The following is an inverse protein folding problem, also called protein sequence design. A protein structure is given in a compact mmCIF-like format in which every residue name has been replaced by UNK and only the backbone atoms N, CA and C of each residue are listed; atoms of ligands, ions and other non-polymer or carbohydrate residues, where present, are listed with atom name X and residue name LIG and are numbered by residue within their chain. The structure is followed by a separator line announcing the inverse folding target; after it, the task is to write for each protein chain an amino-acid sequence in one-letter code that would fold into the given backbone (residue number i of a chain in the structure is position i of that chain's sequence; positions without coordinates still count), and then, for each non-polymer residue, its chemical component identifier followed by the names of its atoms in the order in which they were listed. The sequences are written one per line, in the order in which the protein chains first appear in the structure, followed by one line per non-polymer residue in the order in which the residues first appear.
data_IF_275402288562
#
_entry.id   IF_275402288562
#
_cell.length_a   1.000
_cell.length_b   1.000
_cell.length_c   1.000
_cell.angle_alpha   90.00
_cell.angle_beta   90.00
_cell.angle_gamma   90.00
#
_symmetry.space_group_name_H-M   'P 1'
#
loop_
_entity.id
_entity.type
_entity.pdbx_description
1 polymer ?
#
# COMPACT_ATOMS: atom_id res chain seq x y z
N UNK A 1 32.37 -19.19 -8.64
CA UNK A 1 31.25 -20.93 -9.19
C UNK A 1 30.17 -20.06 -8.11
N UNK A 2 30.69 -19.30 -6.70
CA UNK A 2 30.33 -20.13 -5.33
C UNK A 2 29.74 -18.11 -4.96
N UNK A 3 29.96 -17.30 -5.84
CA UNK A 3 30.33 -16.09 -5.47
C UNK A 3 28.10 -15.69 -5.82
N UNK A 4 27.61 -16.47 -6.73
CA UNK A 4 26.33 -16.42 -7.27
C UNK A 4 25.36 -16.86 -6.07
N UNK A 5 25.66 -18.39 -5.59
CA UNK A 5 24.97 -18.56 -4.63
C UNK A 5 25.18 -17.99 -3.22
N UNK A 6 25.83 -17.45 -2.59
CA UNK A 6 26.11 -16.64 -1.89
C UNK A 6 25.14 -14.87 -1.59
N UNK A 7 25.12 -14.79 -2.56
CA UNK A 7 23.59 -13.56 -3.11
C UNK A 7 22.49 -13.69 -2.97
N UNK A 8 22.40 -15.38 -3.49
CA UNK A 8 20.93 -15.39 -3.58
C UNK A 8 20.16 -16.46 -2.54
N UNK A 9 21.71 -17.20 -1.20
CA UNK A 9 20.79 -17.43 0.25
C UNK A 9 20.02 -16.68 0.80
N UNK A 10 19.89 -14.84 0.95
CA UNK A 10 19.52 -14.16 1.56
C UNK A 10 17.92 -13.86 1.23
N UNK A 11 18.10 -14.54 -0.50
CA UNK A 11 16.81 -14.05 -0.97
C UNK A 11 15.82 -14.73 -1.49
N UNK A 12 15.89 -16.23 -1.38
CA UNK A 12 15.72 -17.11 -1.42
C UNK A 12 15.24 -18.10 -0.27
N UNK A 13 14.25 -18.18 0.23
CA UNK A 13 13.86 -19.41 1.32
C UNK A 13 13.49 -20.42 0.55
N UNK A 14 13.54 -21.80 1.47
CA UNK A 14 13.26 -23.00 0.55
C UNK A 14 11.68 -22.41 0.17
N UNK A 15 10.93 -23.25 -0.83
CA UNK A 15 9.45 -22.97 -0.98
C UNK A 15 9.48 -22.17 -1.56
N UNK A 16 9.91 -20.61 -1.36
CA UNK A 16 9.64 -19.12 -1.71
C UNK A 16 9.82 -18.69 -3.49
N UNK A 17 10.14 -19.49 -4.06
CA UNK A 17 10.37 -19.40 -5.25
C UNK A 17 9.45 -18.52 -6.36
N UNK A 18 8.14 -18.57 -5.80
CA UNK A 18 6.77 -17.96 -5.87
C UNK A 18 6.85 -16.40 -5.40
N UNK A 19 7.89 -16.11 -4.70
CA UNK A 19 8.12 -14.88 -3.74
C UNK A 19 9.06 -14.14 -3.77
N UNK A 20 9.82 -14.63 -4.88
CA UNK A 20 10.71 -13.36 -5.40
C UNK A 20 10.38 -12.02 -5.79
N UNK A 21 9.75 -11.66 -5.24
CA UNK A 21 9.25 -9.94 -4.69
C UNK A 21 9.94 -9.60 -4.05
N UNK A 22 10.75 -8.26 -3.98
CA UNK A 22 11.13 -7.00 -3.18
C UNK A 22 9.96 -6.63 -2.41
N UNK A 23 10.41 -5.96 -1.11
CA UNK A 23 9.10 -5.39 0.13
C UNK A 23 8.60 -4.09 -0.91
N UNK A 24 8.82 -3.89 -1.29
CA UNK A 24 7.78 -2.74 -2.27
C UNK A 24 6.70 -3.42 -2.81
N UNK A 25 6.96 -4.66 -3.86
CA UNK A 25 6.28 -5.45 -4.36
C UNK A 25 4.85 -6.06 -3.06
N UNK A 26 5.27 -6.76 -2.05
CA UNK A 26 4.69 -6.80 -0.96
C UNK A 26 4.01 -5.62 -0.40
N UNK A 27 4.24 -4.56 -0.55
CA UNK A 27 3.70 -3.36 0.43
C UNK A 27 2.36 -3.19 -0.54
N UNK A 28 2.59 -3.37 -2.33
CA UNK A 28 2.03 -2.79 -3.04
C UNK A 28 0.69 -3.72 -3.35
N UNK A 29 1.13 -5.26 -2.45
CA UNK A 29 -0.43 -6.13 -2.63
C UNK A 29 -0.92 -5.71 -1.97
N UNK A 30 -0.70 -5.47 -0.45
CA UNK A 30 -1.73 -5.06 0.60
C UNK A 30 -2.61 -3.73 0.01
N UNK A 31 -1.86 -2.67 -0.23
CA UNK A 31 -2.54 -1.30 -0.18
C UNK A 31 -2.54 -1.17 -1.53
N UNK A 32 -2.57 -1.70 -2.90
CA UNK A 32 -2.89 -1.20 -4.17
C UNK A 32 -4.80 -1.44 -3.84
N UNK A 33 -5.19 -2.27 -2.77
CA UNK A 33 -6.92 -2.83 -3.41
C UNK A 33 -7.47 -1.69 -2.61
N UNK A 34 -7.01 -0.66 -2.03
CA UNK A 34 -7.50 0.44 -1.07
C UNK A 34 -7.93 1.49 -2.22
N UNK A 35 -9.45 1.04 -3.27
CA UNK A 35 -9.96 1.61 -4.00
C UNK A 35 -10.01 3.15 -4.37
N UNK A 36 -9.81 4.04 -3.17
CA UNK A 36 -9.75 5.86 -3.45
C UNK A 36 -8.42 5.88 -2.58
N UNK A 37 -7.66 5.15 -2.74
CA UNK A 37 -6.34 5.63 -2.42
C UNK A 37 -5.29 5.91 -3.29
N UNK A 38 -4.79 6.96 -3.86
CA UNK A 38 -3.72 7.00 -4.26
C UNK A 38 -2.28 6.67 -4.08
N UNK A 39 -1.32 6.00 -4.86
CA UNK A 39 -0.17 5.54 -4.88
C UNK A 39 0.68 6.21 -5.15
N UNK A 40 2.30 6.89 -4.66
CA UNK A 40 3.04 7.34 -5.62
C UNK A 40 4.27 6.67 -5.21
N UNK A 41 4.67 6.01 -6.05
CA UNK A 41 6.27 5.51 -6.34
C UNK A 41 7.47 6.49 -6.43
N UNK A 42 8.25 6.50 -5.24
CA UNK A 42 9.01 7.39 -4.99
C UNK A 42 10.10 6.39 -5.35
N UNK A 43 10.53 6.45 -6.83
CA UNK A 43 12.06 6.07 -7.31
C UNK A 43 11.75 5.41 -8.75
N UNK A 44 12.47 5.52 -9.25
CA UNK A 44 12.74 5.18 -11.30
C UNK A 44 11.28 4.24 -11.37
N UNK A 45 11.40 4.25 -12.49
CA UNK A 45 10.17 4.33 -13.43
C UNK A 45 10.30 2.48 -13.64
N UNK A 46 11.36 1.72 -13.25
CA UNK A 46 11.29 0.14 -13.27
C UNK A 46 10.95 -0.32 -12.33
N UNK A 47 10.66 0.39 -11.25
CA UNK A 47 9.79 -0.43 -9.99
C UNK A 47 8.53 0.17 -10.14
N UNK A 48 7.93 1.20 -10.62
CA UNK A 48 6.51 1.36 -10.99
C UNK A 48 6.05 0.37 -11.98
N UNK A 49 6.91 0.14 -13.00
CA UNK A 49 6.26 -0.33 -14.29
C UNK A 49 6.36 -2.12 -13.79
N UNK A 50 6.93 -2.57 -13.09
CA UNK A 50 6.86 -3.91 -12.76
C UNK A 50 5.99 -3.89 -11.61
N UNK A 51 5.37 -3.35 -11.09
CA UNK A 51 4.09 -3.48 -10.34
C UNK A 51 3.04 -2.83 -10.60
N UNK A 52 2.83 -2.40 -11.87
CA UNK A 52 2.08 -2.04 -12.45
C UNK A 52 0.71 -3.12 -13.18
N UNK A 53 0.84 -4.31 -13.31
CA UNK A 53 0.09 -5.43 -13.35
C UNK A 53 -0.19 -6.08 -12.20
N UNK A 54 0.45 -5.82 -11.37
CA UNK A 54 -0.38 -6.44 -10.34
C UNK A 54 -1.60 -6.96 -10.03
N UNK A 55 -2.39 -6.05 -10.47
CA UNK A 55 -3.92 -6.10 -10.30
C UNK A 55 -4.67 -6.07 -11.78
N UNK A 56 -4.84 -7.53 -11.64
CA UNK A 56 -5.67 -7.39 -13.66
C UNK A 56 -7.52 -7.49 -13.40
N UNK A 57 -8.06 -7.23 -14.49
CA UNK A 57 -9.60 -7.01 -14.80
C UNK A 57 -10.10 -7.50 -13.16
N UNK A 58 -9.76 -8.93 -13.33
CA UNK A 58 -10.45 -9.50 -12.27
C UNK A 58 -10.49 -9.13 -11.00
N UNK A 59 -9.73 -8.22 -10.56
CA UNK A 59 -9.32 -8.02 -8.98
C UNK A 59 -9.86 -6.55 -8.46
N UNK A 60 -10.24 -6.16 -9.06
CA UNK A 60 -11.17 -4.91 -8.70
C UNK A 60 -11.83 -3.88 -10.35
N UNK A 61 -12.58 -3.25 -10.31
CA UNK A 61 -13.31 -2.20 -11.40
C UNK A 61 -11.91 -2.03 -12.29
N UNK A 62 -12.32 -1.82 -13.20
CA UNK A 62 -10.79 -1.54 -14.21
C UNK A 62 -10.07 -0.37 -14.22
N UNK A 63 -10.47 0.40 -13.17
CA UNK A 63 -9.73 1.89 -12.65
C UNK A 63 -8.32 2.41 -11.89
N UNK A 64 -8.46 1.12 -10.91
CA UNK A 64 -7.49 1.46 -10.02
C UNK A 64 -6.42 1.49 -10.04
N UNK A 65 -5.70 0.76 -11.40
CA UNK A 65 -4.13 1.10 -12.01
C UNK A 65 -4.34 2.69 -12.42
N UNK A 66 -5.57 3.31 -12.28
CA UNK A 66 -4.84 4.87 -12.92
C UNK A 66 -4.63 5.72 -11.59
N UNK A 67 -4.76 5.12 -10.68
CA UNK A 67 -4.88 5.75 -8.72
C UNK A 67 -2.97 5.65 -8.87
N UNK A 68 -2.35 4.79 -9.37
CA UNK A 68 -0.43 4.78 -9.69
C UNK A 68 -0.09 6.03 -10.21
N UNK A 69 0.80 6.87 -9.26
CA UNK A 69 2.15 7.20 -9.92
C UNK A 69 3.79 6.78 -9.85
N UNK A 70 4.38 7.87 -10.37
CA UNK A 70 5.87 7.51 -10.12
C UNK A 70 6.56 8.88 -9.73
N UNK A 71 7.45 9.05 -9.26
CA UNK A 71 8.05 10.28 -9.14
C UNK A 71 9.24 10.11 -10.54
N UNK A 72 9.47 8.99 -11.03
CA UNK A 72 11.15 8.93 -12.17
C UNK A 72 12.09 9.95 -11.54
N UNK A 73 12.78 8.49 -10.41
CA UNK A 73 14.16 9.47 -9.95
C UNK A 73 14.94 9.00 -11.16
N UNK A 74 15.86 9.88 -11.73
CA UNK A 74 17.17 9.28 -12.80
C UNK A 74 18.30 10.23 -11.58
N UNK A 75 19.08 10.18 -12.41
CA UNK A 75 20.66 10.31 -12.22
C UNK A 75 20.84 11.46 -11.39
N UNK A 76 20.39 12.82 -11.81
CA UNK A 76 20.45 13.96 -10.92
C UNK A 76 19.55 14.15 -9.96
N UNK A 77 18.62 13.63 -9.69
CA UNK A 77 18.19 13.32 -8.34
C UNK A 77 18.69 12.53 -7.56
N UNK A 78 19.91 11.59 -7.69
CA UNK A 78 19.99 10.52 -7.06
C UNK A 78 21.40 11.37 -6.57
N UNK A 79 21.58 12.64 -7.11
CA UNK A 79 23.02 13.52 -7.08
C UNK A 79 22.32 14.52 -5.91
N UNK A 80 21.28 15.98 -5.73
CA UNK A 80 20.47 16.19 -5.69
C UNK A 80 19.58 15.99 -4.51
N UNK A 81 19.29 14.97 -4.29
CA UNK A 81 18.10 14.51 -3.43
C UNK A 81 16.65 14.49 -4.39
N UNK A 82 15.88 13.84 -4.08
CA UNK A 82 14.71 13.38 -4.95
C UNK A 82 13.67 14.03 -4.50
N UNK A 83 13.25 15.19 -2.68
CA UNK A 83 12.08 15.27 -2.38
C UNK A 83 11.48 16.40 -2.72
N UNK A 84 11.79 17.36 -3.80
CA UNK A 84 11.31 18.03 -3.99
C UNK A 84 10.62 17.52 -5.30
N UNK A 85 10.86 16.83 -5.91
CA UNK A 85 10.35 15.73 -7.27
C UNK A 85 9.25 15.10 -6.43
N UNK A 86 9.24 14.42 -5.67
CA UNK A 86 7.65 14.19 -4.16
C UNK A 86 7.09 14.95 -4.21
N UNK A 87 7.20 16.16 -3.24
CA UNK A 87 6.13 17.37 -3.27
C UNK A 87 5.86 17.80 -3.90
N UNK A 88 6.28 17.61 -5.33
CA UNK A 88 5.87 18.27 -6.82
C UNK A 88 4.85 17.14 -7.31
N UNK A 89 4.98 15.95 -7.43
CA UNK A 89 3.98 14.84 -7.26
C UNK A 89 2.95 14.67 -6.45
N UNK A 90 3.22 15.01 -5.73
CA UNK A 90 1.90 15.07 -4.36
C UNK A 90 1.35 16.18 -4.78
N UNK A 91 1.80 17.77 -4.76
CA UNK A 91 0.74 18.65 -5.54
C UNK A 91 -0.19 18.61 -6.35
N UNK A 92 0.80 17.76 -7.59
CA UNK A 92 -0.02 17.45 -8.77
C UNK A 92 -1.34 16.50 -8.24
N UNK A 93 -1.13 15.12 -7.34
CA UNK A 93 -2.04 14.56 -7.29
C UNK A 93 -3.50 15.23 -6.85
N UNK A 94 -2.95 15.77 -5.73
CA UNK A 94 -4.04 16.51 -4.74
C UNK A 94 -4.79 17.61 -5.66
N UNK A 95 -3.88 18.92 -6.51
CA UNK A 95 -4.57 19.41 -7.00
C UNK A 95 -5.48 19.11 -8.38
N UNK A 96 -5.24 17.84 -8.72
CA UNK A 96 -6.30 16.64 -10.21
C UNK A 96 -7.12 16.35 -9.47
N UNK A 97 -7.03 15.27 -8.65
CA UNK A 97 -7.71 14.48 -8.07
C UNK A 97 -8.35 14.09 -6.88
N UNK A 98 -8.27 15.74 -6.33
CA UNK A 98 -8.96 15.96 -5.04
C UNK A 98 -8.87 14.56 -3.74
N UNK A 99 -7.42 13.62 -3.84
CA UNK A 99 -7.16 12.74 -3.51
C UNK A 99 -7.71 13.12 -1.25
N UNK A 100 -8.43 11.79 -0.68
CA UNK A 100 -7.88 12.35 0.69
C UNK A 100 -6.60 11.45 1.48
N UNK A 101 -6.86 10.26 0.35
CA UNK A 101 -5.39 9.05 1.10
C UNK A 101 -4.33 9.15 0.15
N UNK A 102 -3.05 9.09 0.24
CA UNK A 102 -2.18 9.06 -0.77
C UNK A 102 -0.72 8.09 0.12
N UNK A 103 -0.47 7.17 -0.37
CA UNK A 103 0.63 6.28 -0.25
C UNK A 103 1.92 6.71 -0.83
N UNK A 104 3.04 6.83 0.26
CA UNK A 104 4.20 7.16 -0.92
C UNK A 104 5.28 6.39 -0.59
N UNK A 105 5.69 5.08 -1.51
CA UNK A 105 6.56 3.79 -1.83
C UNK A 105 8.03 4.43 -1.88
N UNK A 106 8.55 3.88 -0.82
CA UNK A 106 10.54 4.37 -0.45
C UNK A 106 10.98 3.17 -1.27
N UNK A 107 11.71 3.30 -2.65
CA UNK A 107 12.10 2.46 -3.42
C UNK A 107 13.67 2.36 -2.73
N UNK A 108 14.31 1.43 -3.45
CA UNK A 108 16.02 0.87 -3.15
C UNK A 108 16.44 2.20 -3.24
N UNK A 109 16.48 3.09 -4.19
CA UNK A 109 17.35 4.05 -4.60
C UNK A 109 16.99 5.18 -3.96
N UNK A 110 15.78 5.35 -3.63
CA UNK A 110 15.33 6.60 -1.98
C UNK A 110 15.97 6.50 -0.73
N UNK A 111 16.07 5.09 -0.58
CA UNK A 111 16.55 4.05 0.69
C UNK A 111 17.98 4.53 0.73
N UNK A 112 18.81 4.68 -0.38
CA UNK A 112 20.78 4.61 -0.76
C UNK A 112 20.49 6.40 -0.19
N UNK A 113 19.66 6.99 -1.26
CA UNK A 113 20.31 8.62 -1.15
C UNK A 113 19.45 9.20 -0.04
N UNK A 114 19.00 8.91 1.06
CA UNK A 114 18.53 9.22 1.94
C UNK A 114 17.55 10.07 2.01
N UNK A 115 16.71 10.11 1.32
CA UNK A 115 15.20 11.63 1.14
C UNK A 115 14.34 10.53 2.61
N UNK A 116 14.37 11.90 3.31
CA UNK A 116 13.25 11.62 4.55
C UNK A 116 12.00 12.45 3.98
N UNK A 117 11.44 10.98 3.35
CA UNK A 117 9.90 10.84 2.90
C UNK A 117 9.13 10.96 4.30
N UNK A 118 9.86 10.71 5.37
CA UNK A 118 8.71 11.09 6.65
C UNK A 118 8.17 12.46 6.88
N UNK A 119 9.16 13.17 6.35
CA UNK A 119 9.06 14.65 6.83
C UNK A 119 8.64 15.23 5.38
N UNK A 120 8.49 14.85 4.26
CA UNK A 120 8.17 15.31 3.30
C UNK A 120 6.10 14.94 3.66
N UNK A 121 6.15 14.00 3.78
CA UNK A 121 4.79 13.46 4.04
C UNK A 121 3.88 13.85 5.17
N UNK A 122 4.49 14.41 6.31
CA UNK A 122 3.81 14.96 6.70
C UNK A 122 4.13 16.52 6.86
N UNK A 123 5.05 17.27 6.15
CA UNK A 123 4.56 18.70 5.83
C UNK A 123 3.50 18.88 4.58
N UNK A 124 3.61 17.85 3.69
CA UNK A 124 2.31 17.42 2.85
C UNK A 124 1.36 17.25 3.43
N UNK A 125 0.88 16.69 4.50
CA UNK A 125 -0.09 15.90 4.95
C UNK A 125 -1.00 17.51 5.62
N UNK A 126 0.24 17.84 6.40
CA UNK A 126 -0.43 19.32 7.12
C UNK A 126 -0.53 20.26 6.52
N UNK A 127 -0.15 20.66 5.34
CA UNK A 127 -0.54 21.22 4.44
C UNK A 127 -1.70 21.36 3.43
N UNK A 128 -1.97 20.36 2.99
CA UNK A 128 -3.25 19.89 2.56
C UNK A 128 -4.54 19.27 3.13
N UNK A 129 -4.42 19.29 4.29
CA UNK A 129 -5.16 18.06 5.28
C UNK A 129 -5.89 17.16 4.90
N UNK A 130 -4.51 16.26 4.21
CA UNK A 130 -5.15 14.64 3.68
C UNK A 130 -4.28 13.97 4.31
N UNK A 131 -4.73 12.63 4.28
CA UNK A 131 -3.12 11.62 4.95
C UNK A 131 -2.78 11.46 3.74
N UNK A 132 -0.75 11.79 4.09
CA UNK A 132 -0.04 10.77 3.23
C UNK A 132 0.74 10.26 4.34
N UNK A 133 1.22 9.06 3.76
CA UNK A 133 1.32 7.83 4.64
C UNK A 133 2.83 7.58 3.81
N UNK A 134 3.81 7.38 4.50
CA UNK A 134 5.12 6.88 3.87
C UNK A 134 5.24 5.29 3.89
N UNK A 135 5.83 4.71 2.77
CA UNK A 135 5.54 3.14 3.29
C UNK A 135 7.26 3.07 3.34
N UNK A 136 8.16 2.12 4.05
CA UNK A 136 9.42 1.80 4.14
C UNK A 136 9.30 0.79 3.18
N UNK A 137 9.65 0.77 2.13
CA UNK A 137 9.30 -0.31 1.14
C UNK A 137 10.57 -0.78 0.53
N UNK A 138 11.95 -0.14 0.99
CA UNK A 138 13.29 -0.60 0.39
C UNK A 138 13.56 -2.09 0.43
N UNK A 139 14.00 -2.61 -0.51
CA UNK A 139 13.96 -4.09 -0.97
C UNK A 139 15.16 -4.46 -0.28
N UNK A 140 15.78 -3.78 0.03
CA UNK A 140 17.49 -3.64 0.97
C UNK A 140 16.63 -4.31 2.22
N UNK A 141 15.36 -3.63 3.08
CA UNK A 141 15.08 -3.91 4.53
C UNK A 141 14.73 -5.55 4.70
N UNK A 142 14.79 -6.41 3.34
CA UNK A 142 14.01 -7.90 3.51
C UNK A 142 13.53 -8.68 2.29
N UNK A 143 12.24 -8.85 2.40
CA UNK A 143 11.21 -9.31 1.51
C UNK A 143 10.12 -9.39 1.20
N UNK A 144 9.33 -9.77 0.48
CA UNK A 144 7.96 -9.73 0.38
C UNK A 144 7.24 -10.00 1.27
N UNK A 145 7.27 -10.50 2.64
CA UNK A 145 6.41 -10.54 4.11
C UNK A 145 6.93 -9.24 4.62
N UNK A 146 7.81 -9.20 4.57
CA UNK A 146 8.83 -8.06 5.52
C UNK A 146 7.28 -6.94 4.81
N UNK A 147 7.31 -6.36 3.75
CA UNK A 147 6.43 -5.74 2.92
C UNK A 147 4.75 -5.28 3.21
N UNK A 148 4.49 -6.92 2.95
CA UNK A 148 3.24 -6.69 3.59
C UNK A 148 3.23 -6.29 5.53
N UNK A 149 3.84 -6.56 6.27
CA UNK A 149 4.43 -6.38 7.55
C UNK A 149 4.37 -4.93 7.62
N UNK A 150 4.90 -3.81 6.67
CA UNK A 150 5.03 -2.44 6.68
C UNK A 150 3.84 -2.13 6.09
N UNK A 151 3.22 -2.51 5.22
CA UNK A 151 1.96 -2.13 4.92
C UNK A 151 0.77 -2.26 5.83
N UNK A 152 0.85 -3.28 7.09
CA UNK A 152 -0.34 -3.51 7.93
C UNK A 152 0.12 -2.26 8.58
N UNK A 153 1.11 -2.02 9.01
CA UNK A 153 1.66 -0.90 9.98
C UNK A 153 0.92 0.44 9.33
N UNK A 154 1.11 0.89 8.31
CA UNK A 154 0.34 2.31 7.43
C UNK A 154 -1.19 2.07 7.68
N UNK A 155 -1.65 0.60 7.34
CA UNK A 155 -3.66 0.28 7.74
C UNK A 155 -3.41 0.65 9.31
N UNK A 156 -2.45 0.43 9.96
CA UNK A 156 -2.83 0.42 11.56
C UNK A 156 -3.36 2.21 12.20
N UNK A 157 -2.04 2.79 11.50
CA UNK A 157 -1.80 4.07 11.66
C UNK A 157 -3.17 4.85 11.38
N UNK A 158 -3.36 4.48 9.88
CA UNK A 158 -4.94 4.74 9.34
C UNK A 158 -6.12 5.08 10.28
N UNK A 159 -6.16 3.24 11.11
CA UNK A 159 -7.51 3.11 11.54
C UNK A 159 -6.95 3.79 12.97
N UNK A 160 -6.23 3.76 13.74
CA UNK A 160 -6.07 4.42 15.01
C UNK A 160 -6.12 5.77 14.78
N UNK A 161 -6.17 6.66 13.88
CA UNK A 161 -6.44 8.24 13.51
C UNK A 161 -7.93 8.02 13.46
N UNK A 162 -8.82 7.71 13.74
CA UNK A 162 -10.31 7.96 13.63
C UNK A 162 -11.08 8.71 14.80
N UNK A 163 -11.08 9.03 14.75
CA UNK A 163 -11.77 10.73 16.25
C UNK A 163 -13.05 9.86 16.28
N UNK A 164 -14.06 9.50 15.08
CA UNK A 164 -15.31 8.92 15.36
C UNK A 164 -15.40 8.11 16.84
N UNK A 165 -16.66 8.18 17.57
CA UNK A 165 -17.00 7.65 18.85
C UNK A 165 -17.19 5.43 18.10
N UNK A 166 -16.48 4.72 18.99
CA UNK A 166 -16.26 3.58 18.41
C UNK A 166 -18.19 3.26 19.11
N UNK A 167 -19.10 2.79 18.21
CA UNK A 167 -20.29 2.28 17.91
C UNK A 167 -20.04 0.89 17.54
N UNK A 168 -19.66 -0.67 18.57
CA UNK A 168 -19.88 -1.62 18.25
C UNK A 168 -20.97 -2.66 17.60
N UNK A 169 -21.14 -3.14 16.61
CA UNK A 169 -22.28 -3.21 16.12
C UNK A 169 -21.88 -5.67 16.70
N UNK A 170 -23.02 -5.77 16.84
CA UNK A 170 -23.04 -7.20 17.06
C UNK A 170 -22.79 -7.97 15.68
N UNK A 171 -22.90 -7.72 14.88
CA UNK A 171 -23.25 -8.49 13.75
C UNK A 171 -21.81 -8.02 12.44
N UNK A 172 -21.42 -7.23 12.53
CA UNK A 172 -20.37 -6.42 11.65
C UNK A 172 -19.14 -6.99 12.28
N UNK A 173 -18.17 -7.37 10.84
CA UNK A 173 -16.92 -8.22 11.24
C UNK A 173 -16.13 -7.18 10.34
N UNK A 174 -14.70 -7.47 10.35
CA UNK A 174 -13.93 -7.12 10.06
C UNK A 174 -12.86 -8.57 8.72
N UNK A 175 -13.04 -8.68 7.44
CA UNK A 175 -12.59 -9.67 6.84
C UNK A 175 -11.09 -9.27 6.46
N UNK A 176 -10.06 -10.26 6.79
CA UNK A 176 -8.54 -9.89 7.31
C UNK A 176 -8.10 -11.10 6.25
N UNK A 177 -7.17 -10.24 5.20
CA UNK A 177 -6.06 -11.01 4.82
C UNK A 177 -6.43 -11.61 3.20
N UNK A 178 -7.32 -10.96 2.81
CA UNK A 178 -7.52 -11.25 1.65
C UNK A 178 -7.18 -9.75 0.65
N UNK A 179 -6.47 -9.99 -0.35
CA UNK A 179 -6.60 -8.83 -0.84
C UNK A 179 -6.93 -9.03 -2.40
N UNK A 180 -7.96 -9.87 -2.86
CA UNK A 180 -8.82 -9.83 -3.96
C UNK A 180 -8.34 -10.44 -5.06
N UNK A 181 -6.98 -10.76 -4.77
CA UNK A 181 -6.49 -11.19 -6.43
C UNK A 181 -7.74 -11.75 -7.65
N UNK A 182 -7.90 -12.30 -7.31
CA UNK A 182 -8.86 -12.77 -7.84
C UNK A 182 -10.51 -12.94 -8.18
N UNK A 183 -11.04 -11.86 -7.34
CA UNK A 183 -12.64 -11.70 -6.90
C UNK A 183 -12.94 -12.76 -5.83
N UNK A 184 -11.76 -13.06 -5.13
CA UNK A 184 -12.58 -13.88 -4.37
C UNK A 184 -13.72 -13.50 -3.06
N UNK A 185 -13.08 -12.12 -2.49
CA UNK A 185 -13.73 -11.52 -1.74
C UNK A 185 -15.16 -10.89 -1.66
N UNK A 186 -15.77 -11.09 -2.90
CA UNK A 186 -16.78 -10.44 -3.70
C UNK A 186 -18.08 -11.76 -3.23
N UNK A 187 -17.46 -12.72 -3.27
CA UNK A 187 -17.95 -14.23 -2.51
C UNK A 187 -17.87 -14.51 -1.27
N UNK A 188 -16.96 -15.02 -0.83
CA UNK A 188 -16.64 -15.03 0.32
C UNK A 188 -17.61 -13.62 0.86
N UNK A 189 -17.91 -12.77 0.63
CA UNK A 189 -18.77 -11.30 1.61
C UNK A 189 -20.55 -11.89 1.42
N UNK A 190 -21.10 -12.54 0.19
CA UNK A 190 -21.96 -12.72 -0.16
C UNK A 190 -22.14 -14.02 1.15
N UNK A 191 -21.31 -14.84 1.26
CA UNK A 191 -21.57 -16.02 2.05
C UNK A 191 -21.15 -15.92 3.25
N UNK A 192 -20.76 -14.45 4.29
CA UNK A 192 -20.94 -14.34 5.16
C UNK A 192 -22.25 -13.69 5.67
N UNK A 193 -22.98 -12.96 4.71
CA UNK A 193 -24.10 -12.34 4.53
C UNK A 193 -25.08 -13.26 4.85
N UNK A 194 -25.00 -14.04 3.91
CA UNK A 194 -26.05 -15.46 4.09
C UNK A 194 -26.35 -16.40 5.58
N UNK A 195 -24.68 -16.19 6.02
CA UNK A 195 -25.18 -16.92 7.34
C UNK A 195 -25.39 -15.47 8.06
N UNK A 196 -25.99 -14.40 8.08
CA UNK A 196 -26.12 -12.99 9.22
C UNK A 196 -25.11 -12.43 9.26
N UNK A 197 -24.06 -12.09 9.18
CA UNK A 197 -22.71 -11.41 9.51
C UNK A 197 -22.85 -10.45 7.71
N UNK A 198 -22.51 -9.11 8.71
CA UNK A 198 -22.39 -7.79 7.46
C UNK A 198 -20.75 -7.59 8.03
N UNK A 199 -20.04 -7.75 6.75
CA UNK A 199 -18.68 -7.00 6.45
C UNK A 199 -18.98 -5.91 6.20
N UNK A 200 -18.25 -4.94 7.70
CA UNK A 200 -17.87 -3.75 7.68
C UNK A 200 -16.45 -3.07 7.46
N UNK A 201 -15.17 -3.85 6.79
CA UNK A 201 -14.58 -3.69 6.38
C UNK A 201 -13.63 -4.88 6.01
N UNK A 202 -13.15 -4.80 4.59
CA UNK A 202 -12.14 -5.63 3.87
C UNK A 202 -10.70 -4.88 4.17
N UNK A 203 -9.91 -5.74 5.06
CA UNK A 203 -8.07 -5.53 4.85
C UNK A 203 -7.53 -6.49 4.25
N UNK A 204 -7.59 -6.05 2.70
CA UNK A 204 -7.14 -4.67 2.34
C UNK A 204 -8.49 -4.86 0.84
N UNK A 205 -8.86 -6.07 0.39
CA UNK A 205 -9.51 -6.54 -0.72
C UNK A 205 -10.47 -5.51 -1.26
N UNK A 206 -10.66 -5.29 -1.83
CA UNK A 206 -11.48 -3.89 -2.83
C UNK A 206 -12.12 -2.74 -1.33
N UNK A 207 -10.98 -2.36 -0.08
CA UNK A 207 -11.86 -1.54 0.87
C UNK A 207 -11.64 0.08 0.50
N UNK A 208 -12.39 0.90 1.20
CA UNK A 208 -12.39 2.14 0.26
C UNK A 208 -11.50 2.58 2.40
N UNK A 209 -11.34 4.10 1.85
CA UNK A 209 -10.56 4.83 2.96
C UNK A 209 -11.35 5.15 4.49
N UNK A 210 -13.15 4.96 3.98
CA UNK A 210 -13.64 5.12 4.89
C UNK A 210 -13.89 4.28 5.30
N UNK A 211 -13.82 2.84 5.23
CA UNK A 211 -14.20 1.52 5.66
C UNK A 211 -12.97 1.18 6.67
N UNK A 212 -11.52 1.66 5.98
CA UNK A 212 -10.76 1.49 7.03
C UNK A 212 -10.87 2.06 8.31
N UNK A 213 -11.12 3.09 8.33
CA UNK A 213 -11.82 3.85 9.52
C UNK A 213 -12.73 3.61 10.50
N UNK A 214 -13.69 2.57 9.77
CA UNK A 214 -14.67 2.31 10.36
C UNK A 214 -14.42 0.58 11.22
N UNK A 215 -13.07 0.08 10.88
CA UNK A 215 -12.99 -0.87 11.29
C UNK A 215 -13.06 -1.04 12.93
N UNK A 216 -12.82 -0.04 13.36
CA UNK A 216 -12.98 -0.13 15.33
C UNK A 216 -14.43 -0.55 15.65
N UNK A 217 -15.87 -0.30 14.96
CA UNK A 217 -16.78 -0.48 14.84
C UNK A 217 -17.42 -1.96 14.84
N UNK A 218 -16.38 -2.93 14.11
CA UNK A 218 -16.74 -4.12 14.35
C UNK A 218 -16.57 -5.24 15.54
N UNK A 219 -17.23 -6.08 15.75
CA UNK A 219 -17.45 -7.02 16.94
C UNK A 219 -16.05 -7.90 16.91
N UNK A 220 -15.75 -8.81 15.53
CA UNK A 220 -15.03 -9.74 15.15
C UNK A 220 -14.28 -9.47 14.20
N UNK A 221 -12.93 -9.62 13.97
CA UNK A 221 -11.69 -9.64 12.78
C UNK A 221 -11.95 -11.29 12.74
N UNK A 222 -12.10 -11.37 11.24
CA UNK A 222 -11.77 -13.40 10.89
C UNK A 222 -11.23 -12.78 9.68
#
# INVERSE_FOLDING_TARGET
VTGVQTCALPISVEGSVSQRACVYCGARVVLNPITDAYHIVHGPIGCASYTWGIRGRLTSDSEVFRNSFYTDIREEDIIIGGEKKLEGAIEEIVKTYKSELIFVYATCVVGVIGDDIDAVCRNMSEKHGIKIIPVKSSGFAGNKSTGYKAACNAILDLVEDGDEPIVKSKTKVNYMGDFNLAGEIWILTDYLKEIGLEVETKITGDSTFRELKNAKNSALNI
#
